data_IF_308350426927
#
_entry.id   IF_308350426927
#
_cell.length_a   1.000
_cell.length_b   1.000
_cell.length_c   1.000
_cell.angle_alpha   90.00
_cell.angle_beta   90.00
_cell.angle_gamma   90.00
#
_symmetry.space_group_name_H-M   'P 1'
#
loop_
_entity.id
_entity.type
_entity.pdbx_description
1 polymer ?
#
# COMPACT_ATOMS: atom_id res chain seq x y z
N UNK A 1 -5.33 -19.95 16.27
CA UNK A 1 -5.52 -18.43 15.88
C UNK A 1 -4.63 -18.12 14.87
N UNK A 2 -4.75 -17.74 13.53
CA UNK A 2 -3.95 -17.13 12.80
C UNK A 2 -3.88 -15.93 13.19
N UNK A 3 -2.42 -15.35 13.45
CA UNK A 3 -2.67 -13.75 13.51
C UNK A 3 -2.04 -13.07 11.95
N UNK A 4 -2.30 -11.72 12.22
CA UNK A 4 -2.14 -11.67 10.66
C UNK A 4 -1.40 -9.64 10.71
N UNK A 5 -0.56 -9.80 10.11
CA UNK A 5 -0.05 -8.24 9.71
C UNK A 5 -0.61 -7.80 8.18
N UNK A 6 -0.42 -6.67 8.50
CA UNK A 6 -1.15 -5.35 7.56
C UNK A 6 0.02 -4.70 6.76
N UNK A 7 0.13 -4.25 5.76
CA UNK A 7 0.64 -3.34 5.49
C UNK A 7 -0.43 -2.38 4.57
N UNK A 8 -0.42 -0.65 5.32
CA UNK A 8 -1.57 -0.33 4.79
C UNK A 8 -0.52 1.29 4.37
N UNK A 9 -1.05 1.66 3.13
CA UNK A 9 -1.12 2.94 2.78
C UNK A 9 -2.13 3.85 2.51
N UNK A 10 -2.11 5.16 2.46
CA UNK A 10 -3.11 6.14 2.06
C UNK A 10 -2.56 7.48 1.46
N UNK A 11 -3.68 7.57 0.18
CA UNK A 11 -3.46 8.46 -0.76
C UNK A 11 -2.70 9.96 -0.20
N UNK A 12 -3.16 10.36 0.77
CA UNK A 12 -3.06 11.56 1.24
C UNK A 12 -1.43 11.74 2.27
N UNK A 13 -0.85 10.71 2.02
CA UNK A 13 0.34 10.22 3.37
C UNK A 13 1.18 9.73 2.03
N UNK A 14 1.72 10.47 0.67
CA UNK A 14 2.67 9.84 -0.10
C UNK A 14 4.05 8.99 0.59
N UNK A 15 4.45 8.40 0.09
CA UNK A 15 5.83 7.12 0.61
C UNK A 15 5.59 6.87 1.96
N UNK A 16 4.32 7.33 2.80
CA UNK A 16 4.50 6.65 4.26
C UNK A 16 3.54 5.34 4.48
N UNK A 17 3.98 4.25 4.68
CA UNK A 17 3.14 2.94 5.15
C UNK A 17 3.41 3.01 6.81
N UNK A 18 1.98 2.12 7.23
CA UNK A 18 1.35 2.10 8.33
C UNK A 18 1.90 0.73 8.60
N UNK A 19 2.76 -0.25 9.42
CA UNK A 19 2.37 -1.68 9.59
C UNK A 19 2.02 -1.65 10.35
N UNK A 20 1.05 -2.52 11.05
CA UNK A 20 0.63 -3.12 12.41
C UNK A 20 -0.07 -4.22 12.21
N UNK A 21 -0.82 -4.84 13.02
CA UNK A 21 -1.45 -6.45 13.59
C UNK A 21 -2.54 -6.45 13.61
N UNK A 22 -3.45 -7.80 13.62
CA UNK A 22 -4.31 -7.75 14.13
C UNK A 22 -4.45 -9.55 14.42
N UNK A 23 -5.60 -9.88 15.87
CA UNK A 23 -5.75 -10.95 15.92
C UNK A 23 -6.98 -11.15 15.72
N UNK A 24 -8.11 -10.57 14.85
CA UNK A 24 -9.28 -10.61 14.73
C UNK A 24 -9.46 -10.37 12.87
N UNK A 25 -10.52 -9.76 12.36
CA UNK A 25 -10.71 -9.57 11.23
C UNK A 25 -10.19 -8.24 10.61
N UNK A 26 -9.41 -8.53 9.57
CA UNK A 26 -8.57 -8.01 8.82
C UNK A 26 -9.23 -6.49 8.06
N UNK A 27 -10.75 -6.48 7.68
CA UNK A 27 -11.51 -5.78 6.97
C UNK A 27 -12.15 -4.65 8.36
N UNK A 28 -12.90 -5.49 9.25
CA UNK A 28 -13.05 -4.76 10.40
C UNK A 28 -11.82 -3.78 11.05
N UNK A 29 -10.77 -4.00 11.30
CA UNK A 29 -9.51 -3.67 11.60
C UNK A 29 -9.15 -2.20 11.25
N UNK A 30 -9.29 -2.33 9.30
CA UNK A 30 -9.30 -1.06 8.58
C UNK A 30 -10.13 -0.16 8.30
N UNK A 31 -11.72 -0.66 9.48
CA UNK A 31 -12.99 -0.25 8.87
C UNK A 31 -12.44 0.77 10.09
N UNK A 32 -12.30 0.22 11.53
CA UNK A 32 -11.59 1.12 12.59
C UNK A 32 -10.96 2.39 12.42
N UNK A 33 -9.77 1.85 11.91
CA UNK A 33 -8.85 2.50 11.27
C UNK A 33 -9.10 3.84 11.11
N UNK A 34 -10.19 3.78 9.87
CA UNK A 34 -10.53 4.40 8.81
C UNK A 34 -11.49 5.46 9.68
N UNK A 35 -12.43 4.94 10.34
CA UNK A 35 -13.40 5.51 10.74
C UNK A 35 -12.86 6.62 12.03
N UNK A 36 -11.39 6.75 12.24
CA UNK A 36 -10.58 7.87 12.75
C UNK A 36 -10.55 9.03 11.78
N UNK A 37 -11.04 10.46 12.51
CA UNK A 37 -11.22 11.50 12.36
C UNK A 37 -9.81 12.52 11.93
N UNK A 38 -8.82 11.52 12.49
CA UNK A 38 -7.18 12.01 12.34
C UNK A 38 -6.55 11.61 11.08
N UNK A 39 -6.87 10.52 9.85
CA UNK A 39 -6.79 10.77 8.67
C UNK A 39 -7.77 11.08 7.59
N UNK A 40 -7.09 12.05 6.54
CA UNK A 40 -8.20 12.58 5.86
C UNK A 40 -8.48 11.72 4.54
N UNK A 41 -7.58 11.01 4.15
CA UNK A 41 -8.36 9.53 3.54
C UNK A 41 -8.60 8.62 3.99
N UNK A 42 -9.29 7.28 3.47
CA UNK A 42 -9.16 6.20 3.97
C UNK A 42 -7.69 4.89 3.63
N UNK A 43 -7.13 4.24 4.10
CA UNK A 43 -6.05 3.60 3.83
C UNK A 43 -7.09 2.12 3.26
N UNK A 44 -5.97 2.27 2.12
CA UNK A 44 -5.47 1.09 1.74
C UNK A 44 -4.58 -0.31 1.85
N UNK A 45 -5.46 -1.48 1.82
CA UNK A 45 -5.02 -2.68 1.79
C UNK A 45 -3.49 -2.62 0.80
N UNK A 46 -2.30 -1.97 1.19
CA UNK A 46 -1.15 -2.75 0.02
C UNK A 46 -0.73 -4.15 0.00
N UNK A 47 -0.79 -4.75 1.58
CA UNK A 47 -0.62 -6.25 1.41
C UNK A 47 -0.66 -6.48 2.99
N UNK A 48 -1.25 -7.87 3.31
CA UNK A 48 -1.52 -8.56 4.33
C UNK A 48 -1.15 -10.23 4.09
N UNK A 49 -0.81 -10.62 5.14
CA UNK A 49 -1.28 -12.00 5.16
C UNK A 49 -0.68 -12.58 6.63
N UNK A 50 -1.13 -13.95 6.92
CA UNK A 50 -1.16 -14.24 8.07
C UNK A 50 0.51 -14.97 8.34
N UNK A 51 0.68 -14.69 9.29
CA UNK A 51 1.80 -15.35 10.35
C UNK A 51 1.49 -16.01 11.60
N UNK A 52 2.97 -16.71 12.13
CA UNK A 52 3.12 -18.29 12.69
C UNK A 52 2.49 -17.21 14.44
N UNK A 53 3.43 -15.99 14.18
CA UNK A 53 3.62 -14.86 15.70
C UNK A 53 3.36 -13.43 15.35
N UNK A 54 2.52 -13.12 15.18
CA UNK A 54 2.12 -11.58 14.70
C UNK A 54 2.90 -10.30 15.83
N UNK A 55 3.00 -10.54 16.81
CA UNK A 55 3.77 -9.95 17.96
C UNK A 55 5.31 -9.52 17.73
N UNK A 56 5.92 -10.65 17.29
CA UNK A 56 7.18 -11.24 17.24
C UNK A 56 7.60 -10.35 15.78
N UNK A 57 6.60 -11.15 14.62
CA UNK A 57 7.03 -10.49 13.14
C UNK A 57 6.49 -8.72 13.14
N UNK A 58 5.87 -8.44 13.88
CA UNK A 58 5.44 -7.14 13.78
C UNK A 58 6.73 -5.89 14.42
N UNK A 59 7.37 -6.65 15.33
CA UNK A 59 7.91 -6.11 16.13
C UNK A 59 9.70 -6.38 15.51
N UNK A 60 10.15 -6.97 14.95
CA UNK A 60 10.80 -7.51 13.91
C UNK A 60 11.31 -6.40 12.82
N UNK A 61 9.61 -5.97 12.09
CA UNK A 61 9.30 -5.32 10.96
C UNK A 61 9.65 -3.92 11.82
N UNK A 62 9.21 -3.35 12.54
CA UNK A 62 9.48 -1.94 13.79
C UNK A 62 10.79 -1.82 13.61
N UNK A 63 11.64 -2.98 13.92
CA UNK A 63 13.06 -2.56 14.66
C UNK A 63 13.95 -2.25 13.03
N UNK A 64 13.30 -2.95 11.84
CA UNK A 64 14.13 -2.98 10.64
C UNK A 64 14.01 -2.09 10.06
N UNK A 65 13.00 -1.19 10.14
CA UNK A 65 12.11 -0.14 9.40
C UNK A 65 12.43 1.02 10.40
N UNK A 66 13.27 1.28 11.93
CA UNK A 66 13.30 2.19 12.67
C UNK A 66 14.15 3.31 12.32
N UNK A 67 14.68 3.60 11.30
CA UNK A 67 15.49 4.20 10.84
C UNK A 67 14.90 5.23 9.29
N UNK A 68 13.61 4.34 9.46
CA UNK A 68 12.61 4.77 8.75
C UNK A 68 11.33 5.55 9.41
N UNK A 69 11.27 5.52 10.89
CA UNK A 69 10.40 5.98 11.15
C UNK A 69 10.51 7.44 11.80
N UNK A 70 9.07 8.26 11.54
CA UNK A 70 8.99 9.29 11.74
C UNK A 70 8.58 9.74 12.96
N UNK A 71 7.56 9.11 13.44
CA UNK A 71 7.71 8.99 14.99
C UNK A 71 7.59 7.56 15.85
N UNK A 72 8.60 7.86 17.15
CA UNK A 72 8.63 6.49 17.41
C UNK A 72 7.60 5.87 18.21
N UNK A 73 6.41 7.37 18.83
CA UNK A 73 5.27 6.35 19.40
C UNK A 73 4.15 6.08 18.09
N UNK A 74 4.24 6.01 16.84
CA UNK A 74 3.55 5.61 15.74
C UNK A 74 4.02 4.90 15.01
N UNK A 75 3.39 3.80 14.22
CA UNK A 75 3.75 2.94 13.80
C UNK A 75 3.40 2.90 11.82
N UNK A 76 4.24 4.37 12.04
CA UNK A 76 4.06 4.85 10.40
C UNK A 76 5.84 4.95 9.76
N UNK A 77 6.19 4.35 8.84
CA UNK A 77 7.79 4.23 8.20
C UNK A 77 7.78 5.40 6.85
N UNK A 78 8.80 6.16 6.68
CA UNK A 78 9.39 6.53 5.59
C UNK A 78 9.48 5.61 4.22
N UNK A 79 9.15 4.60 3.81
CA UNK A 79 9.45 3.77 2.81
C UNK A 79 8.55 3.08 1.89
N UNK A 80 9.01 2.86 0.77
CA UNK A 80 8.53 2.18 0.09
C UNK A 80 7.85 0.99 0.33
N UNK A 81 6.58 1.03 0.32
CA UNK A 81 6.05 -0.50 0.72
C UNK A 81 6.17 -1.77 0.19
N UNK A 82 6.71 -2.01 -0.37
CA UNK A 82 7.49 -3.21 -1.72
C UNK A 82 8.37 -3.62 -0.77
N UNK A 83 9.36 -2.94 -0.20
CA UNK A 83 10.42 -3.14 0.77
C UNK A 83 9.90 -3.84 2.02
N UNK A 84 8.73 -3.14 2.67
CA UNK A 84 8.09 -4.25 3.99
C UNK A 84 7.48 -5.31 3.41
N UNK A 85 6.96 -5.34 2.45
CA UNK A 85 6.47 -6.91 1.82
C UNK A 85 7.56 -7.76 1.76
N UNK A 86 8.94 -7.21 0.98
CA UNK A 86 9.67 -8.22 0.84
C UNK A 86 10.12 -8.91 2.20
N UNK A 87 10.55 -8.07 2.99
CA UNK A 87 10.91 -8.56 4.63
C UNK A 87 9.83 -9.13 5.28
N UNK A 88 8.53 -9.17 5.06
CA UNK A 88 7.54 -9.60 5.18
C UNK A 88 7.07 -11.31 5.03
N UNK A 89 7.57 -11.20 3.75
CA UNK A 89 7.42 -12.00 3.20
C UNK A 89 8.33 -13.71 3.44
N UNK A 90 9.23 -13.50 4.28
CA UNK A 90 10.16 -14.41 5.07
C UNK A 90 9.62 -14.34 5.89
N UNK A 91 8.52 -14.35 6.75
CA UNK A 91 7.49 -15.15 7.64
C UNK A 91 5.90 -15.04 7.32
N UNK A 92 5.79 -15.29 5.93
CA UNK A 92 4.19 -15.39 5.47
C UNK A 92 4.21 -16.62 5.33
N UNK A 93 2.54 -17.25 5.77
CA UNK A 93 1.85 -18.36 5.83
C UNK A 93 1.36 -18.38 4.42
N UNK A 94 0.15 -17.69 4.63
CA UNK A 94 -1.10 -17.20 3.39
C UNK A 94 -1.04 -15.52 3.29
N UNK A 95 -1.11 -15.38 1.89
CA UNK A 95 -1.30 -14.12 1.17
C UNK A 95 -2.75 -14.22 1.48
N UNK A 96 -3.71 -12.78 2.22
CA UNK A 96 -4.55 -12.55 2.35
C UNK A 96 -5.25 -10.70 1.78
N UNK A 97 -4.35 -10.38 1.10
CA UNK A 97 -4.33 -8.97 0.57
C UNK A 97 -5.92 -8.97 -0.18
N UNK A 98 -6.90 -8.24 0.29
CA UNK A 98 -8.05 -7.58 -0.01
C UNK A 98 -8.19 -7.18 -1.56
N UNK A 99 -8.98 -7.92 -2.56
CA UNK A 99 -8.80 -7.48 -3.87
C UNK A 99 -9.40 -6.13 -4.23
N UNK A 100 -10.36 -5.76 -3.34
CA UNK A 100 -11.05 -4.33 -3.44
C UNK A 100 -10.67 -3.83 -2.06
N UNK A 101 -10.64 -2.18 -2.27
CA UNK A 101 -10.58 -1.32 -1.43
C UNK A 101 -11.61 -1.80 -0.07
N UNK A 102 -11.34 -1.56 1.25
CA UNK A 102 -12.19 -1.53 2.50
C UNK A 102 -12.50 0.34 3.03
N UNK A 103 -13.59 0.38 2.54
CA UNK A 103 -14.04 2.51 2.40
C UNK A 103 -15.48 1.75 3.39
N UNK A 104 -15.92 2.75 4.16
CA UNK A 104 -16.82 2.65 4.92
C UNK A 104 -18.15 2.82 3.91
N UNK A 105 -18.21 4.23 3.56
CA UNK A 105 -19.46 4.84 2.45
C UNK A 105 -18.90 4.81 1.02
N UNK A 106 -19.70 5.47 0.56
CA UNK A 106 -19.67 6.01 -1.27
C UNK A 106 -18.66 7.28 -1.17
N UNK A 107 -18.75 8.01 -0.18
CA UNK A 107 -18.12 9.43 -0.60
C UNK A 107 -16.49 9.37 0.18
N UNK A 108 -16.19 8.20 0.86
CA UNK A 108 -14.89 7.92 0.92
C UNK A 108 -14.44 6.82 -0.22
N UNK A 109 -15.13 6.30 -0.89
CA UNK A 109 -14.65 5.60 -2.51
C UNK A 109 -14.25 6.60 -3.28
N UNK A 110 -15.20 7.66 -3.39
CA UNK A 110 -15.20 9.05 -4.20
C UNK A 110 -14.26 9.98 -3.87
N UNK A 111 -14.06 10.03 -2.68
CA UNK A 111 -12.68 10.81 -2.41
C UNK A 111 -11.27 10.13 -2.63
N UNK A 112 -10.89 8.74 -2.45
CA UNK A 112 -10.07 7.85 -2.51
C UNK A 112 -9.78 7.87 -4.15
N UNK A 113 -10.69 7.46 -4.87
CA UNK A 113 -10.68 7.81 -6.35
C UNK A 113 -10.01 9.15 -6.78
N UNK A 114 -10.60 10.24 -6.54
CA UNK A 114 -10.34 11.49 -6.84
C UNK A 114 -8.82 11.70 -6.53
N UNK A 115 -8.30 11.24 -5.05
CA UNK A 115 -6.84 10.89 -4.95
C UNK A 115 -6.29 10.42 -5.84
N UNK A 116 -6.51 9.32 -5.65
CA UNK A 116 -5.78 8.32 -6.93
C UNK A 116 -5.46 8.81 -8.32
N UNK A 117 -6.74 9.56 -8.91
CA UNK A 117 -6.50 10.52 -10.00
C UNK A 117 -5.70 11.73 -10.72
N UNK A 118 -5.55 11.97 -9.35
CA UNK A 118 -4.79 13.36 -8.72
C UNK A 118 -3.09 12.56 -8.85
N UNK A 119 -2.97 11.46 -8.32
CA UNK A 119 -1.47 10.87 -7.98
C UNK A 119 -1.21 10.00 -9.42
N UNK A 120 -2.13 9.53 -10.35
CA UNK A 120 -1.61 9.09 -11.40
C UNK A 120 -1.43 10.33 -12.85
N UNK A 121 -1.61 11.07 -12.45
CA UNK A 121 -1.07 12.65 -13.04
C UNK A 121 0.58 11.90 -13.59
N UNK A 122 1.13 10.91 -12.80
CA UNK A 122 2.67 10.95 -13.36
C UNK A 122 2.07 10.16 -14.97
N UNK A 123 3.05 10.68 -15.55
CA UNK A 123 3.00 10.66 -17.48
C UNK A 123 4.55 10.31 -17.70
N UNK A 124 4.63 8.95 -18.47
CA UNK A 124 5.93 8.82 -19.31
C UNK A 124 6.32 9.69 -20.10
N UNK A 125 5.88 10.70 -20.64
CA UNK A 125 6.50 12.25 -20.74
C UNK A 125 6.90 13.28 -19.81
N UNK A 126 6.26 13.03 -18.59
CA UNK A 126 7.38 13.18 -17.43
C UNK A 126 8.18 13.08 -17.13
N UNK A 127 8.65 11.77 -17.29
CA UNK A 127 10.08 11.31 -17.36
C UNK A 127 10.58 11.36 -18.73
N UNK A 128 10.14 11.80 -19.61
CA UNK A 128 10.77 12.69 -20.92
C UNK A 128 11.24 10.63 -21.70
N UNK A 129 10.00 9.91 -20.98
CA UNK A 129 9.92 8.69 -22.11
C UNK A 129 9.30 8.79 -23.30
N UNK A 130 9.62 8.53 -24.24
CA UNK A 130 8.87 8.89 -25.98
C UNK A 130 7.54 7.64 -25.60
N UNK A 131 6.62 8.15 -26.93
CA UNK A 131 5.53 7.39 -27.06
C UNK A 131 6.41 5.96 -27.90
N UNK A 132 5.36 4.62 -27.66
CA UNK A 132 6.59 3.41 -28.14
C UNK A 132 7.76 3.23 -28.03
N UNK A 133 8.16 3.98 -26.42
CA UNK A 133 9.23 3.01 -25.81
C UNK A 133 8.97 1.87 -25.10
N UNK A 134 10.03 1.04 -25.22
CA UNK A 134 9.66 -0.54 -24.22
C UNK A 134 10.30 -0.11 -22.98
N UNK A 135 9.41 -0.53 -22.26
CA UNK A 135 9.96 -0.42 -20.65
C UNK A 135 9.65 -2.07 -20.22
N UNK A 136 10.82 -2.60 -18.80
CA UNK A 136 10.78 -3.66 -18.62
C UNK A 136 10.69 -3.67 -17.34
N UNK A 137 9.98 -4.82 -16.73
CA UNK A 137 10.24 -4.67 -14.98
C UNK A 137 11.43 -4.81 -14.74
N UNK A 138 11.92 -4.00 -13.37
CA UNK A 138 13.51 -3.93 -12.98
C UNK A 138 13.67 -5.02 -12.27
N UNK A 139 12.91 -6.35 -11.76
CA UNK A 139 13.17 -7.20 -11.32
C UNK A 139 12.91 -8.52 -12.01
N UNK A 140 11.99 -8.42 -13.71
CA UNK A 140 12.38 -9.33 -14.47
C UNK A 140 11.94 -8.79 -15.77
N UNK A 141 12.95 -8.89 -16.29
CA UNK A 141 13.48 -8.53 -18.33
C UNK A 141 12.65 -8.76 -18.94
N UNK A 142 11.93 -9.89 -18.90
CA UNK A 142 11.23 -11.10 -20.07
C UNK A 142 9.81 -9.89 -19.30
N UNK A 143 9.56 -9.24 -18.50
CA UNK A 143 8.42 -9.04 -18.63
C UNK A 143 8.28 -6.99 -19.11
N UNK A 144 7.97 -6.98 -20.31
CA UNK A 144 8.08 -5.92 -21.22
C UNK A 144 6.71 -5.11 -21.37
N UNK A 145 6.30 -3.86 -21.53
CA UNK A 145 5.71 -3.40 -21.75
C UNK A 145 5.45 -1.99 -22.46
N UNK A 146 4.59 -1.83 -23.31
CA UNK A 146 4.94 -0.39 -24.15
C UNK A 146 4.19 0.81 -24.21
N UNK A 147 5.04 2.13 -23.64
CA UNK A 147 4.52 3.36 -23.57
C UNK A 147 3.22 3.28 -24.57
N UNK A 148 1.80 3.96 -24.36
CA UNK A 148 1.04 4.31 -25.20
C UNK A 148 0.44 5.62 -24.15
N UNK A 149 -0.43 6.64 -25.25
CA UNK A 149 -1.25 7.61 -24.68
C UNK A 149 -2.53 6.86 -24.20
N UNK A 150 -3.29 6.76 -23.32
CA UNK A 150 -5.00 7.13 -23.30
C UNK A 150 -5.70 7.43 -24.33
N UNK A 151 -6.39 7.01 -24.92
CA UNK A 151 -7.50 7.37 -25.87
C UNK A 151 -8.24 8.77 -25.24
N UNK A 152 -7.96 9.67 -25.29
CA UNK A 152 -8.86 10.56 -25.42
C UNK A 152 -10.15 10.33 -25.28
N UNK A 153 -10.91 10.18 -24.05
CA UNK A 153 -12.70 10.22 -23.76
C UNK A 153 -13.00 11.12 -24.33
N UNK A 154 -13.08 11.90 -25.54
CA UNK A 154 -13.83 12.60 -25.81
C UNK A 154 -15.31 12.55 -25.59
N UNK A 155 -15.83 13.55 -24.49
CA UNK A 155 -17.03 13.53 -23.78
C UNK A 155 -18.32 14.32 -25.01
#
# INVERSE_FOLDING_TARGET
MSEIIYVLTNEAMPGYVKVGRTSTNLEQRIRELNASTSVPLPFTAFYACTVENAQFVEHQLHDAFDDNRVNPKREFFRVAPERVVAALKLAEIENITPKSDIVENKEDQEALDAARKIRSRFSFEMAQIPLGAEVYFSRDENKKAKVITLPNFII
#
